data_IF_056418097221
#
_entry.id   IF_056418097221
#
_cell.length_a   1.000
_cell.length_b   1.000
_cell.length_c   1.000
_cell.angle_alpha   90.00
_cell.angle_beta   90.00
_cell.angle_gamma   90.00
#
_symmetry.space_group_name_H-M   'P 1'
#
loop_
_entity.id
_entity.type
_entity.pdbx_description
1 polymer ?
#
# COMPACT_ATOMS: atom_id res chain seq x y z
N UNK A 1 -5.95 -2.62 24.25
CA UNK A 1 -6.26 -1.21 23.21
C UNK A 1 -5.13 -1.00 22.53
N UNK A 2 -3.62 -1.36 22.47
CA UNK A 2 -2.91 -1.67 21.61
C UNK A 2 -2.72 -2.22 20.23
N UNK A 3 -3.46 -3.90 20.37
CA UNK A 3 -2.49 -4.59 19.30
C UNK A 3 -4.19 -4.18 18.61
N UNK A 4 -4.99 -3.78 18.27
CA UNK A 4 -6.81 -3.70 17.65
C UNK A 4 -6.37 -2.01 16.50
N UNK A 5 -5.46 -0.85 17.10
CA UNK A 5 -5.42 0.13 17.05
C UNK A 5 -4.38 -0.24 15.89
N UNK A 6 -3.66 -1.04 16.27
CA UNK A 6 -2.59 -1.54 14.92
C UNK A 6 -2.93 -2.04 13.79
N UNK A 7 -4.00 -3.04 14.32
CA UNK A 7 -4.63 -3.70 13.01
C UNK A 7 -4.98 -2.91 12.62
N UNK A 8 -6.19 -1.69 12.62
CA UNK A 8 -6.80 -0.67 12.03
C UNK A 8 -5.82 -0.02 11.12
N UNK A 9 -5.01 0.29 12.04
CA UNK A 9 -3.88 1.42 11.18
C UNK A 9 -3.21 0.76 9.89
N UNK A 10 -2.94 -0.57 10.56
CA UNK A 10 -1.92 -1.49 8.86
C UNK A 10 -3.23 -1.49 7.89
N UNK A 11 -4.41 -2.17 8.15
CA UNK A 11 -5.80 -2.48 7.42
C UNK A 11 -5.95 -0.89 6.88
N UNK A 12 -6.15 0.19 7.19
CA UNK A 12 -6.71 1.55 6.85
C UNK A 12 -5.12 2.26 6.01
N UNK A 13 -3.89 1.74 5.95
CA UNK A 13 -3.01 2.00 5.11
C UNK A 13 -2.79 1.16 3.69
N UNK A 14 -3.04 0.39 4.41
CA UNK A 14 -2.88 -1.13 2.67
C UNK A 14 -4.39 -0.87 1.98
N UNK A 15 -5.25 0.09 2.38
CA UNK A 15 -6.81 0.12 1.74
C UNK A 15 -6.73 1.67 0.82
N UNK A 16 -6.01 2.63 1.69
CA UNK A 16 -5.31 3.80 1.10
C UNK A 16 -4.34 4.02 0.32
N UNK A 17 -3.32 3.07 0.66
CA UNK A 17 -2.19 3.08 -0.60
C UNK A 17 -2.26 2.28 -1.76
N UNK A 18 -3.48 1.63 -1.89
CA UNK A 18 -3.85 0.83 -2.97
C UNK A 18 -5.23 1.93 -4.01
N UNK A 19 -5.62 2.48 -3.89
CA UNK A 19 -6.54 3.25 -3.97
C UNK A 19 -6.37 4.16 -4.79
N UNK A 20 -6.61 3.60 -6.31
CA UNK A 20 -6.38 4.43 -7.37
C UNK A 20 -7.49 5.65 -8.02
N UNK A 21 -8.59 5.01 -7.29
CA UNK A 21 -9.49 6.19 -8.08
C UNK A 21 -10.06 7.51 -7.65
N UNK A 22 -9.58 7.31 -6.25
CA UNK A 22 -9.51 8.31 -5.39
C UNK A 22 -8.43 9.58 -5.78
N UNK A 23 -7.17 8.59 -5.84
CA UNK A 23 -6.09 9.22 -6.00
C UNK A 23 -5.86 9.99 -7.62
N UNK A 24 -6.55 9.61 -8.60
CA UNK A 24 -6.70 10.09 -9.94
C UNK A 24 -7.68 10.94 -10.05
N UNK A 25 -8.58 11.14 -8.71
CA UNK A 25 -9.43 12.59 -9.05
C UNK A 25 -9.21 13.32 -8.62
N UNK A 26 -8.38 13.19 -7.28
CA UNK A 26 -7.82 14.63 -6.16
C UNK A 26 -6.45 14.80 -6.56
N UNK A 27 -5.82 14.02 -7.68
CA UNK A 27 -3.77 13.63 -7.61
C UNK A 27 -3.45 15.78 -8.46
N UNK A 28 -2.73 16.16 -7.76
CA UNK A 28 -2.18 17.49 -8.41
C UNK A 28 -1.24 17.28 -9.19
N UNK A 29 -0.49 17.53 -10.04
CA UNK A 29 0.73 17.74 -10.55
C UNK A 29 2.21 17.73 -9.85
N UNK A 30 1.74 18.45 -8.39
CA UNK A 30 2.67 18.69 -7.34
C UNK A 30 2.50 17.23 -6.28
N UNK A 31 1.80 16.85 -6.78
CA UNK A 31 1.67 15.17 -5.14
C UNK A 31 0.96 14.16 -6.50
N UNK A 32 1.53 13.33 -7.34
CA UNK A 32 0.85 12.36 -8.08
C UNK A 32 1.44 11.17 -7.28
N UNK A 33 0.27 9.93 -6.56
CA UNK A 33 0.51 8.94 -6.16
C UNK A 33 1.02 7.89 -6.81
N UNK A 34 2.28 6.72 -6.71
CA UNK A 34 2.68 6.27 -7.53
C UNK A 34 1.28 5.48 -8.36
N UNK A 35 0.55 4.99 -7.67
CA UNK A 35 -0.68 3.83 -8.66
C UNK A 35 -1.20 5.17 -9.99
N UNK A 36 -1.18 6.31 -9.61
CA UNK A 36 -1.55 7.38 -11.11
C UNK A 36 -0.40 7.35 -11.97
N UNK A 37 0.88 7.77 -11.36
CA UNK A 37 2.16 7.77 -12.19
C UNK A 37 2.21 6.75 -13.37
N UNK A 38 1.90 5.18 -12.45
CA UNK A 38 2.32 3.89 -13.49
C UNK A 38 1.40 3.82 -14.39
N UNK A 39 -0.24 5.05 -14.55
CA UNK A 39 -1.43 4.89 -15.49
C UNK A 39 -0.60 5.98 -16.43
N UNK A 40 0.32 6.64 -16.28
CA UNK A 40 1.12 7.92 -17.12
C UNK A 40 1.80 6.99 -18.16
N UNK A 41 2.66 6.18 -17.62
CA UNK A 41 3.37 4.97 -18.52
C UNK A 41 2.62 4.26 -19.99
N UNK A 42 1.26 4.38 -19.56
CA UNK A 42 0.05 3.57 -20.84
C UNK A 42 -0.06 5.27 -22.15
N UNK A 43 0.33 5.18 -22.74
CA UNK A 43 0.73 6.27 -24.05
C UNK A 43 -0.27 5.94 -25.15
N UNK A 44 -0.63 6.76 -26.11
CA UNK A 44 -1.50 6.86 -27.16
C UNK A 44 -0.34 5.92 -28.34
N UNK A 45 0.96 6.08 -28.22
CA UNK A 45 2.11 5.34 -28.33
C UNK A 45 2.36 4.14 -28.52
N UNK A 46 2.26 3.88 -27.12
CA UNK A 46 2.24 1.98 -26.67
C UNK A 46 2.49 2.42 -25.28
N UNK A 47 2.31 1.08 -24.89
CA UNK A 47 2.43 0.65 -23.28
C UNK A 47 4.08 0.53 -22.90
N UNK A 48 4.48 0.92 -21.96
CA UNK A 48 5.40 0.92 -21.38
C UNK A 48 5.87 0.36 -20.18
N UNK A 49 6.00 -1.11 -20.81
CA UNK A 49 5.60 -2.30 -19.81
C UNK A 49 6.99 -2.14 -18.77
N UNK A 50 8.41 -1.96 -19.10
CA UNK A 50 9.35 -1.68 -18.11
C UNK A 50 9.17 -0.71 -17.16
N UNK A 51 8.83 0.36 -17.62
CA UNK A 51 8.26 1.39 -16.26
C UNK A 51 7.22 1.18 -15.89
N UNK A 52 6.50 0.33 -15.92
CA UNK A 52 5.02 0.56 -15.81
C UNK A 52 5.86 -1.08 -14.28
N UNK A 53 6.46 -1.56 -14.83
CA UNK A 53 7.24 -3.41 -13.97
C UNK A 53 7.89 -2.73 -12.45
N UNK A 54 8.89 -1.37 -13.19
CA UNK A 54 9.87 -0.81 -11.84
C UNK A 54 8.61 -0.03 -11.30
N UNK A 55 7.95 0.78 -11.35
CA UNK A 55 7.14 2.08 -10.67
C UNK A 55 6.40 0.73 -9.82
N UNK A 56 5.70 -0.31 -9.91
CA UNK A 56 5.25 -1.39 -9.45
C UNK A 56 5.50 -1.82 -8.58
N UNK A 57 7.05 -2.48 -9.19
CA UNK A 57 8.26 -2.67 -8.05
C UNK A 57 8.21 -1.65 -6.95
N UNK A 58 8.92 -0.69 -7.33
CA UNK A 58 8.90 0.42 -6.48
C UNK A 58 7.68 0.55 -5.01
N UNK A 59 6.23 0.76 -5.72
CA UNK A 59 5.13 0.73 -5.04
C UNK A 59 4.95 -0.03 -4.07
N UNK A 60 5.67 -1.54 -4.00
CA UNK A 60 5.18 -2.53 -2.98
C UNK A 60 6.59 -2.80 -2.13
N UNK A 61 7.19 -1.28 -2.23
CA UNK A 61 8.45 -1.13 -1.05
C UNK A 61 7.79 -0.58 0.66
N UNK A 62 7.00 0.55 0.10
CA UNK A 62 6.17 1.01 1.39
C UNK A 62 5.36 0.45 2.20
N UNK A 63 4.15 -0.81 1.34
CA UNK A 63 3.66 -1.54 2.21
C UNK A 63 4.30 -2.96 2.54
N UNK A 64 5.24 -3.27 2.18
CA UNK A 64 6.56 -4.48 3.10
C UNK A 64 6.99 -3.87 4.16
N UNK A 65 7.80 -2.81 3.80
CA UNK A 65 7.77 -1.87 5.13
C UNK A 65 6.73 -2.07 6.17
N UNK A 66 5.35 -1.38 6.31
CA UNK A 66 4.69 -1.61 6.91
C UNK A 66 4.04 -2.54 7.54
N UNK A 67 4.25 -3.96 6.53
CA UNK A 67 3.83 -5.15 7.03
C UNK A 67 4.82 -6.11 7.86
N UNK A 68 6.28 -5.67 7.43
CA UNK A 68 7.29 -6.17 8.62
C UNK A 68 7.21 -5.69 9.90
N UNK A 69 7.13 -4.44 10.01
CA UNK A 69 7.09 -3.68 11.19
C UNK A 69 5.57 -4.30 11.71
N UNK A 70 4.66 -4.53 11.01
CA UNK A 70 3.33 -5.21 11.82
C UNK A 70 3.33 -6.33 12.20
N UNK A 71 4.21 -6.96 11.64
CA UNK A 71 4.20 -8.69 11.95
C UNK A 71 4.14 -8.76 13.25
N UNK A 72 5.27 -7.89 13.26
CA UNK A 72 5.72 -7.91 15.13
C UNK A 72 4.67 -7.84 15.86
N UNK A 73 3.71 -7.13 15.15
CA UNK A 73 2.35 -6.84 16.51
C UNK A 73 0.85 -7.80 16.37
N UNK A 74 1.14 -8.01 15.22
CA UNK A 74 0.36 -9.37 14.52
C UNK A 74 0.49 -10.35 14.91
N UNK A 75 1.97 -11.12 14.95
CA UNK A 75 2.48 -12.00 15.57
C UNK A 75 1.92 -12.31 17.48
N UNK A 76 2.21 -10.95 18.13
CA UNK A 76 1.87 -10.85 19.39
C UNK A 76 0.79 -10.95 19.49
N UNK A 77 -0.28 -10.76 19.19
CA UNK A 77 -1.55 -10.28 18.72
C UNK A 77 -2.16 -11.95 18.88
N UNK A 78 -1.77 -12.30 17.88
CA UNK A 78 -2.21 -14.08 17.58
C UNK A 78 -1.93 -14.60 18.68
N UNK A 79 -0.32 -14.62 19.22
CA UNK A 79 -0.52 -15.60 20.60
C UNK A 79 -1.12 -15.17 21.35
N UNK A 80 -1.65 -13.75 21.83
CA UNK A 80 -2.22 -13.36 23.11
C UNK A 80 -3.62 -13.46 23.01
N UNK A 81 -4.41 -14.19 21.70
CA UNK A 81 -5.81 -14.36 21.45
C UNK A 81 -6.55 -15.91 21.86
N UNK A 82 -5.05 -16.47 21.13
CA UNK A 82 -4.57 -17.99 21.31
C UNK A 82 -4.39 -18.72 23.08
N UNK A 83 -3.96 -18.34 23.73
CA UNK A 83 -3.78 -18.35 24.83
C UNK A 83 -5.29 -17.94 25.82
N UNK A 84 -6.75 -17.87 24.95
CA UNK A 84 -8.01 -17.27 25.51
C UNK A 84 -8.95 -18.21 25.20
N UNK A 85 -8.46 -19.72 24.12
CA UNK A 85 -9.39 -20.66 23.88
C UNK A 85 -8.86 -21.69 24.81
#
# INVERSE_FOLDING_TARGET
MGPGLAAVGVLTFIFSWSDYLFAVVLSSSEATPVTVGAANFVTSYGVRWGDISAAVTLSILPPLIFATAAQRYLVKGLSAGAIKG
#
